data_IF_368344283110
#
_entry.id   IF_368344283110
#
_cell.length_a   1.000
_cell.length_b   1.000
_cell.length_c   1.000
_cell.angle_alpha   90.00
_cell.angle_beta   90.00
_cell.angle_gamma   90.00
#
_symmetry.space_group_name_H-M   'P 1'
#
loop_
_entity.id
_entity.type
_entity.pdbx_description
1 polymer ?
#
# COMPACT_ATOMS: atom_id res chain seq x y z
N UNK A 1 54.30 -19.41 -30.69
CA UNK A 1 52.71 -18.98 -30.76
C UNK A 1 51.67 -20.05 -31.20
N UNK A 2 50.77 -20.55 -30.15
CA UNK A 2 50.15 -21.81 -30.59
C UNK A 2 49.06 -21.22 -31.47
N UNK A 3 48.83 -21.76 -32.43
CA UNK A 3 47.70 -21.50 -32.98
C UNK A 3 45.98 -22.25 -32.61
N UNK A 4 45.17 -21.20 -31.66
CA UNK A 4 43.69 -21.99 -31.56
C UNK A 4 43.17 -22.07 -32.19
N UNK A 5 42.80 -23.73 -32.27
CA UNK A 5 42.28 -24.54 -33.59
C UNK A 5 40.66 -23.65 -33.26
N UNK A 6 40.11 -23.40 -34.45
CA UNK A 6 38.82 -22.51 -34.55
C UNK A 6 37.57 -23.24 -34.38
N UNK A 7 37.91 -24.26 -34.42
CA UNK A 7 36.69 -25.48 -33.90
C UNK A 7 36.19 -25.10 -32.25
N UNK A 8 37.25 -24.97 -31.66
CA UNK A 8 37.15 -24.96 -29.91
C UNK A 8 37.28 -23.62 -29.58
N UNK A 9 37.39 -22.37 -30.57
CA UNK A 9 36.56 -20.94 -30.60
C UNK A 9 35.16 -20.69 -30.47
N UNK A 10 34.41 -21.48 -32.05
CA UNK A 10 33.22 -21.26 -31.94
C UNK A 10 32.33 -22.22 -30.96
N UNK A 11 32.78 -23.69 -30.75
CA UNK A 11 32.27 -23.71 -29.41
C UNK A 11 31.79 -23.06 -28.18
N UNK A 12 33.28 -22.59 -27.81
CA UNK A 12 32.84 -21.82 -26.36
C UNK A 12 32.01 -20.24 -26.66
N UNK A 13 31.98 -19.47 -28.14
CA UNK A 13 31.71 -18.66 -28.18
C UNK A 13 29.96 -18.95 -28.50
N UNK A 14 29.47 -20.34 -28.67
CA UNK A 14 27.99 -20.64 -28.99
C UNK A 14 27.90 -21.30 -27.65
N UNK A 15 28.18 -21.22 -26.75
CA UNK A 15 27.83 -21.87 -25.40
C UNK A 15 27.96 -20.48 -24.13
N UNK A 16 28.48 -19.31 -24.28
CA UNK A 16 28.71 -18.65 -23.88
C UNK A 16 27.43 -17.38 -23.97
N UNK A 17 26.64 -17.71 -25.47
CA UNK A 17 25.62 -17.12 -26.04
C UNK A 17 24.67 -17.40 -25.81
N UNK A 18 24.27 -18.51 -25.94
CA UNK A 18 23.60 -19.47 -25.33
C UNK A 18 22.86 -19.56 -23.48
N UNK A 19 24.06 -19.43 -22.90
CA UNK A 19 23.96 -18.87 -21.38
C UNK A 19 23.46 -17.62 -20.60
N UNK A 20 23.89 -16.95 -21.75
CA UNK A 20 23.51 -15.46 -21.51
C UNK A 20 22.23 -15.29 -22.19
N UNK A 21 21.73 -15.84 -22.87
CA UNK A 21 20.25 -15.75 -23.35
C UNK A 21 19.25 -16.58 -22.28
N UNK A 22 19.69 -17.90 -21.63
CA UNK A 22 19.08 -18.40 -20.61
C UNK A 22 18.81 -17.14 -19.53
N UNK A 23 20.20 -16.65 -19.42
CA UNK A 23 19.62 -15.95 -18.02
C UNK A 23 18.88 -14.22 -17.90
N UNK A 24 19.26 -13.74 -19.23
CA UNK A 24 18.01 -12.53 -20.00
C UNK A 24 16.57 -13.14 -19.85
N UNK A 25 16.10 -14.53 -20.19
CA UNK A 25 15.07 -15.15 -20.49
C UNK A 25 14.50 -15.04 -18.89
N UNK A 26 15.35 -16.01 -18.00
CA UNK A 26 14.96 -15.82 -16.86
C UNK A 26 14.45 -14.43 -15.62
N UNK A 27 15.44 -13.71 -16.44
CA UNK A 27 15.27 -11.79 -15.47
C UNK A 27 13.70 -11.58 -15.82
N UNK A 28 13.42 -12.01 -17.40
CA UNK A 28 11.85 -11.45 -17.81
C UNK A 28 10.69 -11.82 -16.83
N UNK A 29 11.02 -12.73 -16.67
CA UNK A 29 9.56 -13.61 -15.71
C UNK A 29 9.28 -13.64 -14.24
N UNK A 30 10.64 -13.12 -13.54
CA UNK A 30 10.72 -12.66 -12.19
C UNK A 30 9.66 -11.68 -11.68
N UNK A 31 9.90 -10.89 -13.05
CA UNK A 31 9.02 -9.11 -12.53
C UNK A 31 7.66 -8.70 -13.25
N UNK A 32 7.16 -10.33 -13.01
CA UNK A 32 5.79 -9.92 -13.67
C UNK A 32 4.83 -10.60 -12.68
N UNK A 33 5.09 -10.70 -11.34
CA UNK A 33 4.13 -11.13 -10.39
C UNK A 33 3.60 -9.56 -9.80
N UNK A 34 3.08 -8.99 -10.37
CA UNK A 34 2.16 -8.10 -10.22
C UNK A 34 1.16 -8.51 -8.90
N UNK A 35 1.27 -8.26 -7.94
CA UNK A 35 0.41 -8.16 -6.35
C UNK A 35 -0.55 -8.65 -6.83
N UNK A 36 -1.54 -9.96 -6.55
CA UNK A 36 -3.26 -10.06 -7.21
C UNK A 36 -3.70 -8.89 -6.73
N UNK A 37 -4.15 -7.88 -7.68
CA UNK A 37 -5.10 -6.88 -7.23
C UNK A 37 -6.23 -7.54 -7.57
N UNK A 38 -6.76 -7.73 -6.47
CA UNK A 38 -8.19 -7.87 -6.08
C UNK A 38 -8.52 -6.80 -6.70
N UNK A 39 -9.42 -6.86 -8.09
CA UNK A 39 -10.27 -5.84 -8.65
C UNK A 39 -11.46 -5.58 -8.41
N UNK A 40 -11.50 -5.53 -6.75
CA UNK A 40 -13.20 -4.92 -5.81
C UNK A 40 -13.23 -3.63 -6.46
N UNK A 41 -13.77 -2.78 -6.81
CA UNK A 41 -13.94 -1.72 -6.48
C UNK A 41 -13.95 -1.13 -5.31
N UNK A 42 -12.81 -0.13 -4.92
CA UNK A 42 -12.41 0.75 -3.76
C UNK A 42 -13.67 1.15 -3.07
N UNK A 43 -14.39 1.09 -2.32
CA UNK A 43 -15.20 1.83 -1.50
C UNK A 43 -14.50 3.78 -1.29
N UNK A 44 -15.44 4.29 -1.63
CA UNK A 44 -14.72 6.06 -1.58
C UNK A 44 -15.75 6.45 -0.35
N UNK A 45 -15.51 7.01 0.59
CA UNK A 45 -16.46 7.55 1.10
C UNK A 45 -16.05 8.95 1.62
N UNK A 46 -17.48 9.87 1.66
CA UNK A 46 -17.41 11.54 2.22
C UNK A 46 -16.66 11.81 3.53
N UNK A 47 -15.92 12.97 3.23
CA UNK A 47 -15.74 13.43 4.81
C UNK A 47 -16.35 13.18 6.07
N UNK A 48 -17.82 13.84 6.03
CA UNK A 48 -18.97 13.38 7.08
C UNK A 48 -18.72 12.17 7.29
N UNK A 49 -19.13 10.95 6.44
CA UNK A 49 -18.91 9.10 6.42
C UNK A 49 -17.40 9.17 7.33
N UNK A 50 -16.29 9.76 6.85
CA UNK A 50 -14.94 9.18 6.94
C UNK A 50 -15.52 9.97 8.87
N UNK A 51 -15.56 11.31 9.52
CA UNK A 51 -15.75 11.79 10.68
C UNK A 51 -16.48 10.75 11.45
N UNK A 52 -17.60 10.30 11.22
CA UNK A 52 -18.63 8.89 11.51
C UNK A 52 -17.78 7.80 12.03
N UNK A 53 -16.95 7.01 10.89
CA UNK A 53 -16.23 5.90 11.47
C UNK A 53 -15.09 6.26 12.54
N UNK A 54 -14.60 7.21 12.05
CA UNK A 54 -13.64 7.64 12.97
C UNK A 54 -13.84 7.73 14.50
N UNK A 55 -14.82 8.12 14.73
CA UNK A 55 -15.37 9.13 15.78
C UNK A 55 -16.36 7.07 16.37
N UNK A 56 -16.84 6.16 15.51
CA UNK A 56 -17.19 5.26 15.93
C UNK A 56 -16.27 4.06 16.29
N UNK A 57 -14.83 4.53 15.77
CA UNK A 57 -14.03 3.50 16.05
C UNK A 57 -12.94 3.86 17.65
N UNK A 58 -12.85 5.56 17.99
CA UNK A 58 -12.48 6.21 18.99
C UNK A 58 -13.79 5.88 20.19
N UNK A 59 -14.42 5.91 20.34
CA UNK A 59 -15.51 5.28 21.23
C UNK A 59 -15.40 4.08 21.85
N UNK A 60 -14.79 3.43 20.75
CA UNK A 60 -15.03 1.83 20.71
C UNK A 60 -13.69 0.91 21.33
N UNK A 61 -12.44 1.90 20.69
CA UNK A 61 -11.32 1.34 20.82
C UNK A 61 -10.78 0.77 22.65
N UNK A 62 -10.15 -0.22 22.11
CA UNK A 62 -9.78 -0.66 23.32
C UNK A 62 -8.33 0.01 23.37
N UNK A 63 -7.77 0.95 24.67
CA UNK A 63 -6.77 1.78 25.41
C UNK A 63 -5.91 0.26 25.39
N UNK A 64 -5.02 0.63 24.64
CA UNK A 64 -3.53 -0.16 24.40
C UNK A 64 -2.46 -0.19 25.31
N UNK A 65 -1.90 -0.02 26.61
CA UNK A 65 -0.59 0.05 26.83
C UNK A 65 0.61 -0.90 25.99
N UNK A 66 0.02 -1.63 25.07
CA UNK A 66 0.98 -2.88 24.72
C UNK A 66 2.23 -1.80 23.56
N UNK A 67 3.11 -2.04 23.28
CA UNK A 67 3.62 -1.58 22.53
C UNK A 67 3.49 -2.03 20.81
N UNK A 68 2.84 -1.62 20.25
CA UNK A 68 2.59 -2.17 18.86
C UNK A 68 3.80 -2.64 17.78
N UNK A 69 3.82 -4.02 18.18
CA UNK A 69 4.59 -4.93 17.48
C UNK A 69 5.05 -4.93 16.09
N UNK A 70 4.09 -4.21 15.10
CA UNK A 70 3.75 -4.04 13.39
C UNK A 70 2.66 -3.93 13.24
N UNK A 71 2.11 -3.35 12.08
CA UNK A 71 0.82 -3.68 11.48
C UNK A 71 0.88 -4.28 9.90
N UNK A 72 -0.40 -4.69 10.05
CA UNK A 72 -0.89 -5.70 8.77
C UNK A 72 -1.36 -4.60 7.80
N UNK A 73 -0.96 -4.72 6.30
CA UNK A 73 -1.13 -3.89 5.46
C UNK A 73 -2.25 -5.16 3.96
N UNK A 74 -3.71 -4.84 4.51
CA UNK A 74 -3.94 -6.02 3.65
C UNK A 74 -4.13 -5.29 1.61
N UNK A 75 -4.38 -6.45 1.28
CA UNK A 75 -4.38 -6.12 -0.26
C UNK A 75 -5.36 -5.16 -0.97
N UNK A 76 -6.77 -4.51 -0.15
CA UNK A 76 -7.32 -3.90 -0.82
C UNK A 76 -6.54 -2.01 -0.12
N UNK A 77 -6.07 -2.10 1.29
CA UNK A 77 -5.43 -1.15 1.48
C UNK A 77 -4.05 -0.55 0.73
N UNK A 78 -3.16 -1.86 0.35
CA UNK A 78 -2.13 -1.60 -0.98
C UNK A 78 -2.47 -0.90 -1.86
N UNK A 79 -4.23 -1.15 -2.56
CA UNK A 79 -4.39 -0.94 -3.68
C UNK A 79 -4.77 0.04 -3.83
N UNK A 80 -5.55 0.71 -2.35
CA UNK A 80 -6.18 2.32 -2.32
C UNK A 80 -4.68 3.36 -2.38
N UNK A 81 -3.74 2.81 -1.27
CA UNK A 81 -2.42 3.78 -1.33
C UNK A 81 -1.54 3.51 -3.07
N UNK A 82 -1.62 2.46 -3.96
CA UNK A 82 -1.19 2.34 -4.92
C UNK A 82 -1.87 3.38 -5.56
N UNK A 83 -3.33 3.63 -5.83
CA UNK A 83 -4.52 3.99 -6.28
C UNK A 83 -4.02 5.76 -6.72
N UNK A 84 -4.40 6.11 -5.18
CA UNK A 84 -4.07 7.70 -4.49
C UNK A 84 -2.22 8.12 -4.88
N UNK A 85 -1.46 7.68 -4.51
CA UNK A 85 0.08 7.87 -5.42
C UNK A 85 0.04 7.58 -7.00
N UNK A 86 -0.54 6.82 -7.41
CA UNK A 86 -0.77 7.22 -9.26
C UNK A 86 -1.68 8.58 -9.72
N UNK A 87 -2.33 8.17 -8.90
CA UNK A 87 -3.49 9.86 -9.01
C UNK A 87 -3.31 10.69 -9.02
N UNK A 88 -2.46 10.86 -8.20
CA UNK A 88 -2.03 12.19 -7.16
C UNK A 88 -0.33 12.14 -6.80
N UNK A 89 0.37 12.65 -8.56
CA UNK A 89 1.75 12.33 -8.45
C UNK A 89 2.51 13.61 -7.66
N UNK A 90 1.15 14.62 -7.14
CA UNK A 90 2.27 15.38 -5.91
C UNK A 90 1.95 15.20 -4.87
N UNK A 91 1.43 13.91 -4.50
CA UNK A 91 0.97 13.27 -2.59
C UNK A 91 2.86 13.23 -2.24
N UNK A 92 2.66 14.28 -0.72
CA UNK A 92 4.06 13.65 -0.46
C UNK A 92 3.85 12.77 0.83
N UNK A 93 2.65 11.81 1.56
CA UNK A 93 2.81 10.84 1.87
C UNK A 93 0.88 10.49 1.58
N UNK A 94 1.11 9.29 2.98
CA UNK A 94 -0.13 8.86 2.62
C UNK A 94 -0.69 8.82 4.18
N UNK A 95 -1.77 8.84 4.72
CA UNK A 95 -2.16 8.14 6.23
C UNK A 95 -3.21 7.54 5.88
N UNK A 96 -3.82 6.90 7.27
CA UNK A 96 -4.47 5.45 7.26
C UNK A 96 -5.28 5.62 8.94
N UNK A 97 -6.23 6.03 8.97
CA UNK A 97 -7.08 6.22 10.05
C UNK A 97 -7.83 5.11 10.50
N UNK A 98 -7.67 4.44 11.59
CA UNK A 98 -8.30 3.22 12.64
C UNK A 98 -9.94 3.89 12.37
N UNK A 99 -10.80 3.23 11.94
CA UNK A 99 -12.20 3.34 11.78
C UNK A 99 -13.11 2.27 12.31
N UNK A 100 -14.06 2.47 12.42
CA UNK A 100 -15.47 1.39 12.46
C UNK A 100 -16.35 2.03 11.65
N UNK A 101 -16.65 1.00 10.29
CA UNK A 101 -18.13 1.44 9.46
C UNK A 101 -19.15 1.48 10.31
N UNK A 102 -20.28 1.66 9.43
CA UNK A 102 -21.62 1.99 9.52
C UNK A 102 -22.61 0.52 10.46
N UNK A 103 -21.76 -0.60 10.19
CA UNK A 103 -22.07 -1.80 10.57
C UNK A 103 -21.06 -2.35 12.39
N UNK A 104 -20.20 -0.99 12.43
CA UNK A 104 -19.87 -1.32 13.30
C UNK A 104 -18.21 -2.60 13.16
N UNK A 105 -18.04 -2.76 12.14
CA UNK A 105 -16.88 -3.20 11.67
C UNK A 105 -15.34 -2.84 11.99
N UNK A 106 -14.38 -3.20 11.78
CA UNK A 106 -13.20 -2.69 11.50
C UNK A 106 -12.76 -2.33 10.01
N UNK A 107 -12.47 -0.81 9.97
CA UNK A 107 -12.10 -0.36 8.83
C UNK A 107 -11.06 0.69 8.37
N UNK A 108 -10.46 0.79 7.41
CA UNK A 108 -9.78 1.81 7.43
C UNK A 108 -9.52 2.65 6.42
N UNK A 109 -9.77 4.20 6.68
CA UNK A 109 -9.95 5.06 5.83
C UNK A 109 -8.41 5.64 5.48
N UNK A 110 -7.94 5.70 4.14
CA UNK A 110 -7.20 5.91 3.74
C UNK A 110 -6.97 7.25 3.07
N UNK A 111 -6.30 7.98 3.08
CA UNK A 111 -6.23 9.40 2.64
C UNK A 111 -4.72 9.97 1.96
N UNK A 112 -4.80 10.86 0.79
CA UNK A 112 -3.76 11.27 0.53
C UNK A 112 -3.24 12.41 1.87
N UNK A 113 -1.66 12.76 1.61
CA UNK A 113 -1.46 14.20 2.25
C UNK A 113 -1.06 14.69 1.21
N UNK A 114 -0.58 16.40 1.36
CA UNK A 114 -0.20 17.56 0.34
C UNK A 114 0.95 17.74 0.87
N UNK A 115 2.06 19.00 0.21
CA UNK A 115 3.49 18.96 0.85
C UNK A 115 3.21 19.78 1.85
N UNK A 116 1.74 20.55 2.17
CA UNK A 116 2.17 21.40 3.49
C UNK A 116 1.21 20.20 4.45
N UNK A 117 0.63 19.00 4.32
CA UNK A 117 0.82 18.07 5.76
C UNK A 117 -0.83 17.94 5.92
N UNK A 118 -1.69 18.40 4.87
CA UNK A 118 -3.27 18.35 5.19
C UNK A 118 -3.51 17.24 4.40
N UNK A 119 -4.64 16.46 4.78
CA UNK A 119 -5.21 15.58 3.71
C UNK A 119 -6.25 16.10 2.74
N UNK A 120 -6.06 15.50 1.87
CA UNK A 120 -6.67 15.53 0.50
C UNK A 120 -8.06 14.69 0.45
N UNK A 121 -8.93 15.59 1.01
CA UNK A 121 -10.36 14.75 1.66
C UNK A 121 -11.43 14.68 0.30
N UNK A 122 -10.86 15.63 -0.86
CA UNK A 122 -11.12 14.55 -1.95
C UNK A 122 -11.70 13.77 -2.23
N UNK A 123 -10.89 11.99 -1.89
CA UNK A 123 -10.83 11.22 -1.89
C UNK A 123 -10.02 10.45 -0.93
N UNK A 124 -11.26 9.68 -0.20
CA UNK A 124 -11.01 8.92 1.24
C UNK A 124 -11.54 7.47 0.71
N UNK A 125 -10.12 6.26 0.52
CA UNK A 125 -10.42 5.34 0.48
C UNK A 125 -11.14 4.25 1.81
N UNK A 126 -12.28 3.98 2.01
CA UNK A 126 -13.01 2.77 3.10
C UNK A 126 -11.99 1.08 2.63
N UNK A 127 -10.97 0.94 3.57
CA UNK A 127 -10.92 -0.48 3.26
C UNK A 127 -11.77 -1.13 4.35
N UNK A 128 -11.59 -2.70 4.49
CA UNK A 128 -11.89 -3.75 5.52
C UNK A 128 -10.30 -3.63 6.22
N UNK A 129 -10.25 -3.46 7.53
CA UNK A 129 -9.13 -3.58 8.00
C UNK A 129 -9.16 -4.86 9.16
N UNK A 130 -7.23 -5.63 9.31
CA UNK A 130 -7.55 -7.08 9.68
C UNK A 130 -6.54 -6.63 10.78
N UNK A 131 -7.08 -7.18 12.33
CA UNK A 131 -6.63 -7.21 13.16
C UNK A 131 -5.96 -5.67 14.01
N UNK A 132 -6.42 -5.60 15.18
CA UNK A 132 -6.13 -4.60 16.05
C UNK A 132 -6.76 -3.40 16.05
N UNK A 133 -8.48 -3.82 17.52
CA UNK A 133 -8.73 -2.47 17.88
C UNK A 133 -7.98 -2.01 18.54
N UNK A 134 -6.80 -1.48 18.91
CA UNK A 134 -6.12 -0.94 19.67
C UNK A 134 -6.08 0.34 19.25
N UNK A 135 -6.17 1.40 20.24
CA UNK A 135 -6.19 2.67 19.81
C UNK A 135 -4.49 3.14 19.94
N UNK A 136 -3.83 3.56 19.20
CA UNK A 136 -2.46 4.16 19.32
C UNK A 136 -2.64 5.67 19.39
N UNK A 137 -1.65 6.23 20.59
CA UNK A 137 -1.37 7.70 21.54
C UNK A 137 -2.01 8.47 19.64
N UNK A 138 -3.14 9.10 19.77
CA UNK A 138 -3.39 9.95 18.62
C UNK A 138 -2.15 10.88 18.19
N UNK A 139 -1.79 10.83 17.17
CA UNK A 139 -0.69 11.72 16.46
C UNK A 139 -0.94 12.74 15.82
N UNK A 140 -2.48 13.24 15.25
CA UNK A 140 -2.89 14.26 14.78
C UNK A 140 -4.04 14.59 15.44
N UNK A 141 -3.61 16.02 15.96
CA UNK A 141 -4.72 16.84 16.15
C UNK A 141 -5.43 18.01 14.79
N UNK A 142 -5.13 17.82 13.65
CA UNK A 142 -4.92 18.68 13.15
C UNK A 142 -6.17 18.35 11.43
N UNK A 143 -5.99 16.89 11.17
CA UNK A 143 -6.95 16.23 10.36
C UNK A 143 -8.47 16.69 10.08
N UNK A 144 -8.99 17.13 9.22
CA UNK A 144 -10.53 17.19 8.87
C UNK A 144 -11.15 15.55 9.37
N UNK A 145 -10.59 14.72 9.08
CA UNK A 145 -11.11 12.96 9.81
C UNK A 145 -11.12 13.29 11.00
N UNK A 146 -10.37 13.85 11.87
CA UNK A 146 -9.91 13.74 13.23
C UNK A 146 -10.83 15.25 13.74
N UNK A 147 -10.90 16.59 13.35
CA UNK A 147 -11.60 17.30 13.85
C UNK A 147 -12.67 17.49 13.44
N UNK A 148 -13.82 17.14 14.35
CA UNK A 148 -15.22 18.02 14.43
C UNK A 148 -15.05 19.59 14.17
N UNK A 149 -15.29 19.99 12.92
CA UNK A 149 -15.62 21.33 12.72
C UNK A 149 -17.31 21.72 12.00
#
# INVERSE_FOLDING_TARGET
MKKLNPITFYKRLAITSSLLCVVCISFIFISANKYPQEAGNLETVSITTANTYFKNYIRNARKSNTVLKGMVISAEQLNAITLLSTNNPALNSIRIYYAKDAAGSDASLIVGVDVAGNDLVNTIYCTKRFNTGLCPPVCDVISPIISER
#
